data_IF_257789514716
#
_entry.id   IF_257789514716
#
_cell.length_a   1.000
_cell.length_b   1.000
_cell.length_c   1.000
_cell.angle_alpha   90.00
_cell.angle_beta   90.00
_cell.angle_gamma   90.00
#
_symmetry.space_group_name_H-M   'P 1'
#
loop_
_entity.id
_entity.type
_entity.pdbx_description
1 polymer ?
#
# COMPACT_ATOMS: atom_id res chain seq x y z
N UNK A 1 27.25 -23.27 -14.42
CA UNK A 1 26.85 -22.18 -14.16
C UNK A 1 25.10 -22.44 -13.66
N UNK A 2 24.60 -22.85 -13.06
CA UNK A 2 23.20 -23.87 -12.83
C UNK A 2 22.98 -23.23 -11.19
N UNK A 3 21.91 -22.40 -11.02
CA UNK A 3 20.81 -21.46 -10.32
C UNK A 3 20.41 -23.16 -10.23
N UNK A 4 20.20 -23.68 -9.02
CA UNK A 4 19.48 -24.78 -8.65
C UNK A 4 18.17 -24.16 -9.09
N UNK A 5 17.24 -24.90 -9.71
CA UNK A 5 15.93 -24.32 -10.24
C UNK A 5 14.44 -24.04 -9.45
N UNK A 6 14.61 -24.22 -7.96
CA UNK A 6 14.36 -24.17 -6.50
C UNK A 6 14.54 -22.74 -6.44
N UNK A 7 15.58 -22.16 -6.19
CA UNK A 7 16.30 -20.63 -5.91
C UNK A 7 15.59 -19.67 -7.16
N UNK A 8 15.64 -20.11 -8.22
CA UNK A 8 15.39 -19.00 -9.47
C UNK A 8 13.65 -18.86 -8.96
N UNK A 9 12.73 -20.34 -9.07
CA UNK A 9 11.24 -20.19 -8.94
C UNK A 9 11.32 -19.11 -7.84
N UNK A 10 11.88 -19.44 -6.21
CA UNK A 10 11.51 -18.89 -5.07
C UNK A 10 11.50 -17.01 -5.53
N UNK A 11 12.45 -17.08 -6.83
CA UNK A 11 12.91 -15.26 -6.60
C UNK A 11 11.64 -14.74 -7.40
N UNK A 12 11.51 -15.76 -8.66
CA UNK A 12 10.83 -15.20 -9.58
C UNK A 12 9.22 -14.90 -8.98
N UNK A 13 8.63 -16.37 -8.15
CA UNK A 13 7.81 -16.43 -7.21
C UNK A 13 7.21 -14.74 -6.48
N UNK A 14 8.62 -14.38 -5.69
CA UNK A 14 8.58 -13.15 -4.65
C UNK A 14 8.49 -12.30 -5.46
N UNK A 15 8.92 -11.91 -6.68
CA UNK A 15 9.06 -10.97 -7.35
C UNK A 15 8.07 -10.53 -8.06
N UNK A 16 6.88 -11.90 -8.34
CA UNK A 16 5.71 -11.48 -8.84
C UNK A 16 4.62 -11.18 -7.85
N UNK A 17 4.76 -11.75 -6.77
CA UNK A 17 4.00 -11.41 -5.69
C UNK A 17 4.12 -10.03 -5.20
N UNK A 18 5.23 -9.57 -4.65
CA UNK A 18 5.65 -8.30 -4.40
C UNK A 18 5.59 -6.55 -5.48
N UNK A 19 5.56 -7.50 -7.02
CA UNK A 19 5.07 -6.17 -8.11
C UNK A 19 3.67 -5.57 -7.91
N UNK A 20 2.71 -7.43 -7.89
CA UNK A 20 1.37 -7.62 -7.93
C UNK A 20 1.03 -6.68 -6.81
N UNK A 21 1.37 -6.89 -5.49
CA UNK A 21 1.23 -6.06 -4.50
C UNK A 21 1.23 -4.52 -4.33
N UNK A 22 2.59 -3.99 -5.04
CA UNK A 22 2.87 -3.08 -4.76
C UNK A 22 2.45 -2.24 -5.52
N UNK A 23 1.92 -3.01 -7.18
CA UNK A 23 0.91 -2.06 -7.99
C UNK A 23 -0.56 -2.25 -8.13
N UNK A 24 -0.95 -3.04 -7.28
CA UNK A 24 -2.61 -3.17 -6.87
C UNK A 24 -2.69 -2.18 -5.62
N UNK A 25 -1.72 -1.66 -4.34
CA UNK A 25 -1.31 -0.44 -3.65
C UNK A 25 -1.49 0.65 -4.37
N UNK A 26 -0.74 0.88 -5.04
CA UNK A 26 -0.60 1.64 -5.74
C UNK A 26 -1.50 2.76 -6.58
N UNK A 27 -1.78 1.55 -7.50
CA UNK A 27 -3.20 1.81 -8.57
C UNK A 27 -4.15 1.53 -8.12
N UNK A 28 -4.80 0.90 -6.97
CA UNK A 28 -5.74 1.38 -5.59
C UNK A 28 -5.75 2.37 -5.30
N UNK A 29 -5.32 3.03 -4.12
CA UNK A 29 -4.70 3.91 -3.65
C UNK A 29 -5.02 5.61 -4.77
N UNK A 30 -4.69 5.32 -6.31
CA UNK A 30 -4.89 6.12 -7.03
C UNK A 30 -5.85 6.24 -7.40
N UNK A 31 -7.31 5.33 -7.66
CA UNK A 31 -8.48 4.63 -8.13
C UNK A 31 -9.52 5.56 -7.06
N UNK A 32 -8.84 4.89 -5.87
CA UNK A 32 -9.79 5.78 -4.83
C UNK A 32 -9.24 7.49 -4.51
N UNK A 33 -8.06 7.71 -4.85
CA UNK A 33 -8.19 9.06 -5.13
C UNK A 33 -8.61 10.37 -5.95
N UNK A 34 -8.86 9.24 -7.10
CA UNK A 34 -9.92 9.75 -8.21
C UNK A 34 -11.14 9.88 -8.10
N UNK A 35 -11.88 9.21 -7.23
CA UNK A 35 -13.24 8.57 -7.41
C UNK A 35 -13.77 9.17 -5.90
N UNK A 36 -12.90 9.09 -4.53
CA UNK A 36 -13.49 9.40 -3.53
C UNK A 36 -12.56 10.50 -2.50
N UNK A 37 -13.94 11.50 -1.94
CA UNK A 37 -13.03 12.37 -1.44
C UNK A 37 -13.30 12.20 -0.30
N UNK A 38 -12.36 12.23 0.95
CA UNK A 38 -12.41 11.55 2.03
C UNK A 38 -13.26 12.96 2.87
N UNK A 39 -14.17 12.71 4.19
CA UNK A 39 -14.55 13.90 4.76
C UNK A 39 -13.44 14.33 5.40
N UNK A 40 -12.97 15.63 5.78
CA UNK A 40 -11.81 15.78 6.23
C UNK A 40 -11.86 15.55 7.58
N UNK A 41 -10.39 14.89 7.98
CA UNK A 41 -10.47 14.44 9.40
C UNK A 41 -10.50 15.53 10.44
N UNK A 42 -10.76 15.69 11.29
CA UNK A 42 -10.55 16.98 12.57
C UNK A 42 -9.05 16.85 12.28
N UNK A 43 -8.14 16.54 11.93
CA UNK A 43 -6.39 16.53 12.04
C UNK A 43 -6.39 17.74 11.39
N UNK A 44 -5.46 18.79 11.68
CA UNK A 44 -4.69 19.92 11.11
C UNK A 44 -4.15 19.64 9.84
N UNK A 45 -3.88 20.36 8.86
CA UNK A 45 -2.87 20.21 7.69
C UNK A 45 -1.36 19.41 8.68
N UNK A 46 -1.20 17.97 8.46
CA UNK A 46 -0.23 17.13 8.12
C UNK A 46 0.84 17.73 8.11
N UNK A 47 1.62 18.08 9.39
CA UNK A 47 2.95 18.74 9.42
C UNK A 47 4.52 17.80 9.43
N UNK A 48 5.25 18.27 9.41
CA UNK A 48 6.54 17.49 9.28
C UNK A 48 6.78 16.47 10.85
N UNK A 49 6.11 17.09 12.17
CA UNK A 49 5.91 16.71 13.15
C UNK A 49 5.11 15.70 13.69
N UNK A 50 4.24 15.63 12.61
CA UNK A 50 3.21 14.63 12.87
C UNK A 50 3.68 13.08 11.93
N UNK A 51 4.81 13.34 11.13
CA UNK A 51 5.46 12.68 10.42
C UNK A 51 6.54 11.95 11.27
N UNK A 52 7.18 12.91 12.30
CA UNK A 52 8.08 11.92 13.51
C UNK A 52 7.53 11.65 14.21
N UNK A 53 5.98 11.79 15.07
CA UNK A 53 5.23 11.06 15.77
C UNK A 53 4.88 9.53 15.07
N UNK A 54 4.55 9.88 13.86
CA UNK A 54 4.15 8.55 13.26
C UNK A 54 5.26 7.42 13.69
N UNK A 55 6.83 8.31 13.03
CA UNK A 55 8.08 7.52 12.98
C UNK A 55 8.36 7.10 14.17
N UNK A 56 8.29 7.72 14.94
CA UNK A 56 8.24 7.21 16.55
C UNK A 56 7.80 6.24 17.27
N UNK A 57 6.28 5.95 16.53
CA UNK A 57 5.80 5.09 17.19
C UNK A 57 5.86 3.98 15.97
N UNK A 58 6.68 3.78 15.38
CA UNK A 58 7.06 2.76 14.09
C UNK A 58 7.90 1.92 14.75
N UNK A 59 9.09 2.69 15.36
CA UNK A 59 10.49 2.35 15.36
C UNK A 59 10.01 1.68 16.86
N UNK A 60 9.06 2.36 17.78
CA UNK A 60 8.74 1.77 19.00
C UNK A 60 7.33 0.44 18.95
N UNK A 61 6.98 0.44 18.08
CA UNK A 61 5.95 -0.71 18.00
C UNK A 61 6.22 -2.17 17.49
N UNK A 62 7.42 -2.54 17.12
CA UNK A 62 7.98 -4.06 17.05
C UNK A 62 8.80 -4.17 18.27
N UNK A 63 8.78 -3.58 19.02
CA UNK A 63 9.18 -3.36 20.39
C UNK A 63 7.84 -3.94 21.25
N UNK A 64 7.29 -3.34 21.24
CA UNK A 64 5.43 -3.33 21.96
C UNK A 64 5.48 -4.96 21.01
N UNK A 65 5.55 -4.99 19.84
CA UNK A 65 4.87 -6.69 19.80
C UNK A 65 5.64 -7.67 20.63
N UNK A 66 6.73 -7.78 21.18
CA UNK A 66 7.63 -9.00 21.43
C UNK A 66 7.06 -8.86 22.98
N UNK A 67 6.77 -7.87 23.17
CA UNK A 67 6.36 -7.89 25.03
C UNK A 67 4.92 -7.96 25.41
N UNK A 68 3.84 -7.64 23.99
CA UNK A 68 2.76 -7.68 24.49
C UNK A 68 2.33 -9.23 24.30
N UNK A 69 1.83 -9.75 24.89
CA UNK A 69 0.62 -11.03 25.09
C UNK A 69 -0.23 -11.12 23.52
N UNK A 70 -0.16 -12.22 22.85
CA UNK A 70 -0.87 -12.56 21.66
C UNK A 70 -2.24 -11.83 21.32
N UNK A 71 -3.01 -12.39 22.49
CA UNK A 71 -4.71 -11.80 22.79
C UNK A 71 -4.76 -10.13 22.84
N UNK A 72 -3.69 -9.62 23.08
CA UNK A 72 -3.52 -8.04 23.28
C UNK A 72 -3.00 -7.48 22.09
N UNK A 73 -1.80 -8.20 21.23
CA UNK A 73 -1.90 -7.69 19.82
C UNK A 73 -2.64 -8.26 19.31
N UNK A 74 -3.18 -9.34 18.89
CA UNK A 74 -4.74 -9.89 17.71
C UNK A 74 -5.72 -8.17 18.52
N UNK A 75 -5.57 -8.02 19.32
CA UNK A 75 -6.87 -6.97 19.58
C UNK A 75 -6.41 -5.54 19.33
N UNK A 76 -5.09 -5.61 19.23
CA UNK A 76 -4.19 -3.56 19.00
C UNK A 76 -4.63 -4.12 17.18
N UNK A 77 -3.97 -4.98 16.39
CA UNK A 77 -4.37 -5.44 15.31
C UNK A 77 -5.81 -5.17 14.86
N UNK A 78 -6.94 -5.96 15.32
CA UNK A 78 -7.99 -5.66 14.86
C UNK A 78 -8.37 -4.38 14.76
N UNK A 79 -8.43 -3.70 16.41
CA UNK A 79 -8.47 -2.45 16.20
C UNK A 79 -7.71 -1.20 15.21
N UNK A 80 -6.77 -1.63 14.95
CA UNK A 80 -6.06 -0.92 13.50
C UNK A 80 -6.82 -0.87 12.23
N UNK A 81 -7.03 -1.88 12.43
CA UNK A 81 -7.71 -2.95 10.64
C UNK A 81 -8.97 -2.07 10.56
N UNK A 82 -9.97 -2.33 11.62
CA UNK A 82 -10.91 -1.85 11.94
C UNK A 82 -10.73 -0.07 11.54
N UNK A 83 -10.18 0.37 12.42
CA UNK A 83 -10.02 1.67 12.00
C UNK A 83 -10.03 1.93 10.92
N UNK A 84 -8.65 1.78 9.92
CA UNK A 84 -7.98 2.08 8.96
C UNK A 84 -9.37 1.59 7.82
N UNK A 85 -10.24 0.50 7.89
CA UNK A 85 -11.58 -0.08 6.81
C UNK A 85 -12.39 0.83 7.36
N UNK A 86 -12.98 1.29 8.62
CA UNK A 86 -13.67 1.92 9.10
C UNK A 86 -13.58 3.76 8.13
N UNK A 87 -12.02 4.26 8.22
CA UNK A 87 -12.19 5.58 7.58
C UNK A 87 -12.22 5.61 6.31
N UNK A 88 -11.59 4.62 5.27
CA UNK A 88 -12.04 4.59 4.18
C UNK A 88 -13.01 4.35 3.56
N UNK A 89 -14.16 3.44 3.97
CA UNK A 89 -15.20 2.89 3.91
C UNK A 89 -16.52 3.84 3.81
N UNK A 90 -16.53 4.84 4.86
CA UNK A 90 -17.25 5.89 5.67
C UNK A 90 -17.88 6.33 4.18
N UNK A 91 -17.30 7.19 3.28
CA UNK A 91 -16.94 8.05 2.13
C UNK A 91 -18.05 7.56 1.16
N UNK A 92 -17.70 6.07 1.08
CA UNK A 92 -18.47 5.42 0.06
C UNK A 92 -19.63 4.47 0.51
N UNK A 93 -19.74 3.82 1.74
CA UNK A 93 -20.53 2.69 2.51
C UNK A 93 -21.54 3.92 3.67
N UNK A 94 -23.05 3.48 3.68
CA UNK A 94 -23.53 4.02 5.04
C UNK A 94 -23.55 3.07 5.87
N UNK A 95 -23.51 3.37 7.34
CA UNK A 95 -23.36 3.12 8.71
C UNK A 95 -23.60 1.34 8.68
N UNK A 96 -24.89 0.80 8.07
CA UNK A 96 -24.80 -0.59 8.11
C UNK A 96 -24.07 -1.73 7.63
N UNK A 97 -23.78 -1.15 6.45
CA UNK A 97 -22.85 -2.21 5.21
C UNK A 97 -21.75 -1.98 5.78
N UNK A 98 -21.29 -0.33 6.31
CA UNK A 98 -19.79 -0.48 6.81
C UNK A 98 -19.50 -1.54 8.05
N UNK A 99 -20.20 -0.98 8.66
CA UNK A 99 -19.94 -1.88 10.23
C UNK A 99 -20.33 -3.95 9.62
N UNK A 100 -21.21 -4.19 9.06
CA UNK A 100 -21.40 -5.40 8.91
C UNK A 100 -20.27 -5.82 7.90
N UNK A 101 -20.03 -4.47 6.56
CA UNK A 101 -18.81 -5.59 5.77
C UNK A 101 -17.31 -5.48 6.68
N UNK A 102 -17.02 -4.19 7.53
CA UNK A 102 -15.82 -4.45 8.52
C UNK A 102 -15.74 -5.73 9.60
N UNK A 103 -16.65 -5.65 9.68
CA UNK A 103 -16.83 -6.91 10.81
C UNK A 103 -17.08 -8.21 10.27
N UNK A 104 -17.21 -8.50 8.87
CA UNK A 104 -17.13 -9.61 8.32
C UNK A 104 -15.57 -10.14 7.75
N UNK A 105 -14.95 -8.62 6.90
CA UNK A 105 -13.49 -9.27 7.15
C UNK A 105 -12.78 -9.17 8.08
N UNK A 106 -12.69 -8.56 9.09
CA UNK A 106 -12.21 -8.63 10.44
C UNK A 106 -12.51 -10.23 11.18
N UNK A 107 -13.90 -10.48 11.30
CA UNK A 107 -14.10 -12.00 11.69
C UNK A 107 -13.83 -13.15 10.84
N UNK A 108 -13.81 -13.18 9.58
CA UNK A 108 -13.61 -14.09 8.48
C UNK A 108 -12.20 -14.30 8.67
N UNK A 109 -11.07 -13.11 8.66
CA UNK A 109 -9.63 -13.19 8.77
C UNK A 109 -9.70 -13.71 9.97
N UNK A 110 -9.85 -13.09 11.03
CA UNK A 110 -9.97 -14.07 12.49
C UNK A 110 -10.23 -14.90 12.83
N UNK A 111 -11.55 -16.14 12.21
CA UNK A 111 -12.35 -16.98 11.85
C UNK A 111 -11.27 -18.13 11.28
N UNK A 112 -10.51 -17.90 9.90
CA UNK A 112 -10.00 -18.23 9.63
C UNK A 112 -8.56 -18.43 9.83
N UNK A 113 -8.37 -17.91 10.18
CA UNK A 113 -6.45 -17.73 11.26
C UNK A 113 -6.51 -18.90 11.84
N UNK A 114 -7.86 -19.02 12.92
CA UNK A 114 -7.43 -20.17 14.49
C UNK A 114 -8.00 -21.32 13.30
N UNK A 115 -8.77 -21.64 12.40
CA UNK A 115 -9.55 -22.60 11.89
C UNK A 115 -8.52 -23.11 10.91
N UNK A 116 -8.23 -22.34 9.87
CA UNK A 116 -7.80 -22.82 8.47
C UNK A 116 -6.65 -22.48 8.18
N UNK A 117 -5.23 -22.01 9.19
CA UNK A 117 -4.01 -21.76 8.73
C UNK A 117 -3.26 -23.19 8.87
N UNK A 118 -3.51 -24.20 9.77
CA UNK A 118 -2.85 -25.37 9.65
C UNK A 118 -3.26 -26.39 8.73
N UNK A 119 -4.09 -26.01 7.89
CA UNK A 119 -4.34 -26.83 6.51
C UNK A 119 -4.04 -26.39 4.87
N UNK A 120 -3.12 -26.98 4.69
CA UNK A 120 -2.47 -27.02 3.35
C UNK A 120 -3.55 -26.82 2.52
N UNK A 121 -4.60 -27.15 2.59
CA UNK A 121 -5.86 -26.51 1.53
C UNK A 121 -6.51 -25.45 1.14
N UNK A 122 -6.34 -25.10 2.92
CA UNK A 122 -7.69 -24.11 3.30
C UNK A 122 -6.11 -22.82 3.71
N UNK A 123 -5.36 -22.61 3.51
CA UNK A 123 -4.29 -21.72 3.70
C UNK A 123 -4.40 -20.72 2.88
N UNK A 124 -4.36 -21.09 1.55
CA UNK A 124 -4.89 -20.12 0.51
C UNK A 124 -5.81 -19.03 0.61
N UNK A 125 -7.10 -19.15 1.13
CA UNK A 125 -7.97 -18.76 1.37
C UNK A 125 -7.54 -17.25 2.35
N UNK A 126 -6.73 -17.83 3.91
CA UNK A 126 -6.12 -17.12 4.69
C UNK A 126 -5.44 -16.04 4.00
N UNK A 127 -4.18 -16.17 3.39
CA UNK A 127 -3.70 -15.40 2.61
C UNK A 127 -4.29 -14.20 1.46
N UNK A 128 -5.19 -14.97 1.11
CA UNK A 128 -6.40 -14.10 0.44
C UNK A 128 -6.87 -13.19 0.97
N UNK A 129 -7.66 -13.58 2.01
CA UNK A 129 -8.64 -12.49 2.57
C UNK A 129 -7.69 -11.45 3.53
N UNK A 130 -6.43 -11.90 4.20
CA UNK A 130 -5.45 -11.70 4.71
C UNK A 130 -4.93 -10.24 3.92
N UNK A 131 -4.25 -10.68 3.05
CA UNK A 131 -3.74 -9.79 1.94
C UNK A 131 -5.13 -8.70 1.53
N UNK A 132 -6.75 -9.14 1.15
CA UNK A 132 -7.36 -8.13 0.54
C UNK A 132 -7.29 -7.32 2.20
N UNK A 133 -7.84 -7.37 3.18
CA UNK A 133 -7.50 -6.66 4.37
C UNK A 133 -6.51 -5.72 4.57
N UNK A 134 -5.09 -5.93 4.57
CA UNK A 134 -4.26 -5.39 4.37
C UNK A 134 -4.03 -4.27 3.27
N UNK A 135 -4.39 -4.88 1.94
CA UNK A 135 -4.29 -4.24 0.67
C UNK A 135 -5.07 -2.89 0.79
N UNK A 136 -6.54 -3.29 1.58
CA UNK A 136 -7.71 -2.22 2.10
C UNK A 136 -7.45 -0.87 2.52
N UNK A 137 -6.62 -1.81 3.63
CA UNK A 137 -6.02 -0.54 4.44
C UNK A 137 -5.24 0.09 4.55
N UNK A 138 -4.10 0.19 4.05
CA UNK A 138 -3.02 0.63 3.36
C UNK A 138 -3.30 1.73 2.08
N UNK A 139 -4.58 0.93 1.56
CA UNK A 139 -5.39 2.21 0.45
C UNK A 139 -6.01 2.97 1.09
N UNK A 140 -6.83 2.76 2.38
CA UNK A 140 -7.12 3.82 2.58
C UNK A 140 -6.76 4.79 4.19
N UNK A 141 -5.58 3.97 4.22
CA UNK A 141 -4.69 5.10 5.00
C UNK A 141 -3.80 6.29 4.17
N UNK A 142 -3.09 5.72 3.01
CA UNK A 142 -2.28 6.16 1.91
C UNK A 142 -3.61 7.47 1.70
N UNK A 143 -4.73 7.24 1.70
CA UNK A 143 -5.57 8.48 1.47
C UNK A 143 -5.91 8.99 2.13
N UNK A 144 -5.88 8.74 3.39
CA UNK A 144 -6.33 9.80 4.36
C UNK A 144 -4.90 10.25 4.47
N UNK A 145 -3.96 10.07 4.53
CA UNK A 145 -2.48 10.94 4.67
C UNK A 145 -2.56 11.93 3.70
N UNK A 146 -2.35 11.33 2.25
CA UNK A 146 -2.48 12.25 1.50
C UNK A 146 -3.51 13.42 1.57
N UNK A 147 -4.89 13.07 1.08
CA UNK A 147 -6.06 14.16 1.28
C UNK A 147 -5.95 14.95 2.44
N UNK A 148 -5.67 14.21 3.70
CA UNK A 148 -5.34 15.34 4.94
C UNK A 148 -4.30 16.21 4.62
N UNK A 149 -3.53 16.18 3.96
CA UNK A 149 -2.41 17.21 3.36
C UNK A 149 -1.06 17.08 3.57
N UNK A 150 -1.32 15.68 3.99
CA UNK A 150 0.69 15.41 4.04
C UNK A 150 1.05 15.26 2.34
N UNK A 151 2.08 16.08 2.03
CA UNK A 151 3.22 16.73 0.95
C UNK A 151 3.79 15.63 0.43
N UNK A 152 4.41 15.40 -0.80
CA UNK A 152 5.52 14.36 -1.32
C UNK A 152 6.87 14.10 -0.60
N UNK A 153 7.18 15.69 -0.23
CA UNK A 153 8.34 15.63 0.53
C UNK A 153 8.17 14.83 2.05
N UNK A 154 6.99 14.90 2.32
CA UNK A 154 6.79 14.54 4.05
C UNK A 154 7.13 12.71 3.89
N UNK A 155 6.53 12.64 2.71
CA UNK A 155 6.50 10.94 2.29
C UNK A 155 7.88 10.36 1.89
N UNK A 156 8.55 10.95 1.11
CA UNK A 156 10.34 10.88 0.92
C UNK A 156 10.79 10.81 2.10
N UNK A 157 10.76 11.71 2.69
CA UNK A 157 11.76 11.73 4.24
C UNK A 157 11.29 10.87 5.15
N UNK A 158 9.81 10.34 5.52
CA UNK A 158 9.56 8.95 5.70
C UNK A 158 9.92 7.95 5.19
N UNK A 159 9.81 7.60 4.40
CA UNK A 159 10.61 6.57 3.35
C UNK A 159 12.49 6.64 3.81
N UNK A 160 13.28 7.63 3.32
CA UNK A 160 14.58 7.81 3.97
C UNK A 160 14.74 7.36 5.22
N UNK A 161 13.55 8.03 6.04
CA UNK A 161 13.86 7.45 7.81
C UNK A 161 13.67 6.04 7.94
N UNK A 162 12.68 5.77 7.43
CA UNK A 162 12.50 4.10 7.39
C UNK A 162 13.73 3.13 6.82
N UNK A 163 13.80 3.45 5.61
CA UNK A 163 15.67 3.22 5.00
C UNK A 163 16.76 2.83 6.41
N UNK A 164 17.09 3.63 7.18
CA UNK A 164 17.67 4.12 8.35
C UNK A 164 16.98 2.97 9.34
N UNK A 165 15.82 3.02 9.42
CA UNK A 165 14.87 2.48 10.67
C UNK A 165 15.62 0.70 10.24
N UNK A 166 14.80 0.35 9.23
CA UNK A 166 15.18 -0.86 8.61
C UNK A 166 16.23 -1.56 8.56
N UNK A 167 17.47 -0.73 7.99
CA UNK A 167 19.00 -1.51 8.04
C UNK A 167 19.78 -1.37 9.49
N UNK A 168 18.98 -0.45 10.44
CA UNK A 168 19.55 -0.65 11.91
C UNK A 168 18.64 -2.06 12.07
N UNK A 169 17.89 -2.35 12.54
CA UNK A 169 16.79 -3.49 12.44
C UNK A 169 17.45 -4.60 11.98
N UNK A 170 17.63 -4.92 10.38
CA UNK A 170 18.40 -5.70 10.08
C UNK A 170 19.89 -6.19 10.17
N UNK A 171 20.68 -5.22 10.08
CA UNK A 171 22.10 -5.44 10.73
C UNK A 171 23.03 -5.25 11.87
N UNK A 172 21.86 -4.04 12.68
CA UNK A 172 22.23 -4.14 14.26
C UNK A 172 21.60 -5.14 15.76
N UNK A 173 20.52 -5.37 15.22
CA UNK A 173 19.85 -5.40 16.28
C UNK A 173 18.28 -6.50 15.50
N UNK A 174 18.56 -7.38 15.24
CA UNK A 174 17.57 -8.58 14.26
C UNK A 174 16.81 -8.89 14.71
N UNK A 175 15.74 -8.51 15.42
CA UNK A 175 13.97 -8.04 15.86
C UNK A 175 13.55 -9.01 15.02
N UNK A 176 13.44 -8.12 13.13
CA UNK A 176 12.66 -8.80 12.10
C UNK A 176 12.45 -9.96 12.17
N UNK A 177 13.63 -11.10 12.16
CA UNK A 177 13.40 -12.08 12.15
C UNK A 177 12.93 -12.84 13.53
N UNK A 178 13.02 -12.15 14.88
CA UNK A 178 12.13 -12.14 16.02
C UNK A 178 10.76 -12.52 15.93
N UNK A 179 10.35 -11.23 15.44
CA UNK A 179 8.98 -11.09 14.39
C UNK A 179 8.37 -11.86 13.99
N UNK A 180 9.42 -12.33 12.59
CA UNK A 180 8.67 -13.57 11.84
C UNK A 180 8.39 -14.82 12.41
N UNK A 181 9.06 -14.97 13.02
CA UNK A 181 9.15 -16.39 14.10
C UNK A 181 7.73 -16.15 14.79
N UNK A 182 7.53 -14.85 15.59
CA UNK A 182 6.43 -15.04 16.54
C UNK A 182 4.86 -14.99 15.56
N UNK A 183 5.29 -14.36 14.10
CA UNK A 183 3.66 -14.06 14.18
C UNK A 183 3.22 -14.29 12.50
N UNK A 184 4.55 -15.58 12.16
CA UNK A 184 4.13 -16.40 10.95
C UNK A 184 3.05 -17.59 11.31
N UNK A 185 2.09 -16.82 10.53
CA UNK A 185 0.45 -18.09 10.75
C UNK A 185 -0.03 -17.06 12.15
N UNK A 186 0.14 -15.94 12.36
CA UNK A 186 -0.73 -15.48 13.49
C UNK A 186 -2.21 -14.47 12.64
N UNK A 187 -3.21 -14.84 12.91
CA UNK A 187 -4.29 -13.61 12.47
C UNK A 187 -4.05 -12.41 12.00
N UNK A 188 -4.69 -11.71 11.34
CA UNK A 188 -4.07 -10.18 10.67
C UNK A 188 -3.06 -10.16 10.35
N UNK A 189 -2.09 -10.92 9.79
CA UNK A 189 -0.45 -10.93 9.74
C UNK A 189 -0.36 -9.54 8.77
N UNK A 190 0.29 -8.05 9.64
CA UNK A 190 0.39 -7.31 8.74
C UNK A 190 1.18 -7.32 7.60
N UNK A 191 1.04 -7.90 6.83
CA UNK A 191 1.72 -8.57 5.59
C UNK A 191 0.71 -9.07 4.00
N UNK A 192 0.81 -8.68 3.23
CA UNK A 192 0.25 -9.12 2.32
C UNK A 192 1.46 -10.01 1.45
N UNK A 193 0.60 -11.31 0.80
CA UNK A 193 1.61 -12.17 0.65
C UNK A 193 1.00 -13.78 0.03
N UNK A 194 1.76 -14.31 -0.58
CA UNK A 194 0.97 -15.71 -0.97
C UNK A 194 1.80 -16.49 -0.58
N UNK A 195 1.51 -18.17 -0.65
CA UNK A 195 2.16 -19.29 -0.18
C UNK A 195 2.14 -20.41 -1.43
N UNK A 196 3.03 -20.94 -1.57
CA UNK A 196 2.52 -22.01 -2.52
C UNK A 196 3.58 -23.34 -1.84
N UNK A 197 3.10 -24.21 -1.89
CA UNK A 197 4.23 -25.66 -1.00
C UNK A 197 4.51 -25.25 0.59
N UNK A 198 5.82 -25.08 0.03
CA UNK A 198 6.61 -24.42 1.54
C UNK A 198 6.94 -23.41 1.23
N UNK A 199 6.58 -22.90 -0.20
CA UNK A 199 7.51 -21.18 -0.39
C UNK A 199 6.51 -19.86 0.04
N UNK A 200 6.35 -19.13 0.65
CA UNK A 200 6.33 -18.03 0.90
C UNK A 200 6.99 -16.88 0.19
N UNK A 201 5.98 -15.82 0.05
CA UNK A 201 6.40 -14.57 -0.90
C UNK A 201 5.31 -13.75 0.04
N UNK A 202 6.14 -12.79 0.28
CA UNK A 202 5.36 -11.86 1.65
C UNK A 202 5.89 -9.74 0.82
N UNK A 203 5.21 -9.15 1.68
CA UNK A 203 5.49 -7.86 1.22
C UNK A 203 4.65 -7.45 2.41
N UNK A 204 5.33 -6.38 3.06
CA UNK A 204 4.57 -5.45 4.68
C UNK A 204 3.49 -4.75 4.60
N UNK A 205 2.59 -4.88 5.37
CA UNK A 205 1.89 -3.74 4.75
C UNK A 205 2.65 -2.21 4.86
N UNK A 206 3.88 -2.08 5.76
CA UNK A 206 4.86 -0.69 5.52
C UNK A 206 4.83 0.00 4.11
N UNK A 207 6.07 -1.43 3.80
CA UNK A 207 6.03 -0.98 2.51
C UNK A 207 5.18 -0.49 1.18
N UNK A 208 3.67 -1.16 1.10
CA UNK A 208 2.59 -1.24 1.06
C UNK A 208 2.37 0.49 1.19
N UNK A 209 1.82 0.95 2.03
CA UNK A 209 1.33 2.32 2.52
C UNK A 209 2.33 3.27 2.01
N UNK A 210 3.71 3.00 2.06
CA UNK A 210 4.92 4.07 1.98
C UNK A 210 4.62 3.97 0.38
N UNK A 211 4.45 3.15 -0.62
CA UNK A 211 4.41 2.29 -2.33
C UNK A 211 3.18 3.86 -2.83
N UNK A 212 2.17 3.20 -1.89
CA UNK A 212 1.03 3.75 -2.10
C UNK A 212 0.85 5.25 -1.70
N UNK A 213 1.28 5.96 -0.46
CA UNK A 213 1.20 6.86 -0.19
C UNK A 213 2.21 7.92 -1.59
N UNK A 214 3.25 7.26 -1.49
CA UNK A 214 4.14 7.95 -2.50
C UNK A 214 3.65 8.13 -4.10
N UNK A 215 3.34 7.17 -4.30
CA UNK A 215 2.97 7.23 -5.62
C UNK A 215 1.20 8.29 -5.68
N UNK A 216 0.56 8.62 -4.79
CA UNK A 216 -0.54 9.14 -4.93
C UNK A 216 -0.62 10.44 -4.27
N UNK A 217 0.51 11.01 -3.20
CA UNK A 217 1.34 11.90 -3.69
C UNK A 217 2.10 12.77 -4.50
N UNK A 218 3.30 11.54 -5.44
CA UNK A 218 3.49 11.97 -6.53
C UNK A 218 2.83 12.94 -7.58
N UNK A 219 1.91 12.04 -8.09
CA UNK A 219 0.77 12.30 -8.76
C UNK A 219 -0.26 14.12 -8.20
N UNK A 220 -0.39 13.43 -6.92
CA UNK A 220 -0.92 14.95 -6.33
C UNK A 220 -0.06 16.29 -6.50
N UNK A 221 0.95 15.93 -6.00
CA UNK A 221 1.93 16.98 -6.40
C UNK A 221 2.20 17.01 -7.82
N UNK A 222 2.84 16.87 -8.46
CA UNK A 222 3.07 16.52 -10.80
C UNK A 222 2.21 15.95 -11.13
N UNK A 223 1.43 15.15 -11.40
CA UNK A 223 0.43 14.73 -11.88
C UNK A 223 1.01 13.68 -12.60
N UNK A 224 0.39 13.24 -14.20
CA UNK A 224 1.20 12.20 -14.99
C UNK A 224 2.51 11.50 -14.68
N UNK A 225 3.46 12.94 -14.91
CA UNK A 225 4.90 12.73 -14.69
C UNK A 225 5.67 12.38 -13.48
N UNK A 226 4.83 12.31 -12.44
CA UNK A 226 4.97 12.31 -10.85
C UNK A 226 4.15 10.64 -10.94
N UNK A 227 3.23 10.19 -11.85
CA UNK A 227 2.64 8.76 -11.00
C UNK A 227 3.82 8.02 -12.14
N UNK A 228 4.29 7.91 -13.44
CA UNK A 228 5.24 7.33 -13.91
C UNK A 228 6.72 7.11 -12.95
N UNK A 229 6.86 8.21 -12.73
CA UNK A 229 8.42 8.35 -11.35
C UNK A 229 8.21 7.68 -10.62
N UNK A 230 6.93 7.58 -9.85
CA UNK A 230 6.52 7.07 -8.72
C UNK A 230 6.51 5.54 -9.04
N UNK A 231 5.97 5.06 -9.75
CA UNK A 231 5.41 3.47 -10.26
C UNK A 231 6.94 2.85 -11.05
N UNK A 232 7.86 3.34 -11.64
CA UNK A 232 9.20 3.31 -11.78
C UNK A 232 9.85 2.72 -10.69
N UNK A 233 10.08 3.91 -9.74
CA UNK A 233 10.70 3.89 -8.60
C UNK A 233 10.58 2.71 -7.40
N UNK A 234 8.92 2.53 -7.32
CA UNK A 234 8.55 1.20 -6.53
C UNK A 234 8.60 0.06 -7.03
N UNK A 235 8.52 -0.31 -8.85
CA UNK A 235 8.51 -1.38 -9.23
C UNK A 235 10.15 -1.97 -9.12
N UNK A 236 11.37 -0.70 -9.31
CA UNK A 236 12.89 -1.20 -9.54
C UNK A 236 13.02 -1.16 -8.41
N UNK A 237 13.00 -0.51 -7.17
CA UNK A 237 13.23 -0.29 -5.97
C UNK A 237 12.83 -0.57 -5.15
N UNK A 238 11.71 -0.82 -4.88
CA UNK A 238 10.91 -1.38 -4.29
C UNK A 238 10.06 -2.83 -4.24
N UNK A 239 10.38 -3.65 -5.17
CA UNK A 239 10.05 -4.97 -5.40
C UNK A 239 10.81 -5.89 -6.41
N UNK A 240 12.09 -5.14 -7.57
CA UNK A 240 13.10 -5.43 -7.86
C UNK A 240 14.45 -6.31 -7.17
N UNK A 241 15.30 -4.69 -7.13
CA UNK A 241 16.06 -4.70 -6.27
C UNK A 241 16.47 -5.18 -4.68
N UNK A 242 15.02 -5.85 -4.19
CA UNK A 242 15.17 -6.77 -2.79
C UNK A 242 15.13 -8.05 -3.43
N UNK A 243 14.11 -8.21 -4.21
CA UNK A 243 14.13 -10.08 -4.28
C UNK A 243 15.26 -10.11 -4.80
N UNK A 244 16.51 -9.39 -5.92
CA UNK A 244 17.27 -9.58 -6.86
C UNK A 244 18.64 -9.46 -5.50
N UNK A 245 18.68 -8.97 -4.09
CA UNK A 245 19.30 -8.95 -3.57
C UNK A 245 19.24 -9.97 -2.87
N UNK A 246 18.47 -10.79 -2.35
CA UNK A 246 18.53 -12.32 -1.79
C UNK A 246 19.25 -13.08 -2.66
N UNK A 247 19.22 -13.11 -4.28
CA UNK A 247 20.10 -14.04 -4.91
C UNK A 247 21.37 -13.57 -4.75
N UNK A 248 21.63 -12.40 -5.14
CA UNK A 248 23.02 -12.36 -4.79
C UNK A 248 24.02 -12.48 -3.33
N UNK A 249 22.94 -12.58 -2.31
CA UNK A 249 23.61 -12.32 -0.60
C UNK A 249 23.76 -14.08 -0.51
N UNK A 250 22.64 -14.96 -0.75
CA UNK A 250 22.71 -16.12 -0.74
C UNK A 250 24.04 -17.06 -1.92
N UNK A 251 24.74 -16.02 -2.97
CA UNK A 251 25.62 -16.64 -3.31
C UNK A 251 26.94 -16.33 -3.04
N UNK A 252 26.99 -15.10 -2.39
CA UNK A 252 28.17 -14.76 -1.33
C UNK A 252 28.32 -15.76 -0.03
N UNK A 253 27.17 -15.85 0.60
CA UNK A 253 26.79 -16.35 1.74
C UNK A 253 25.90 -16.97 2.20
N UNK A 254 25.75 -18.05 2.04
CA UNK A 254 24.80 -19.72 2.51
C UNK A 254 24.34 -19.61 3.63
N UNK A 255 24.78 -18.78 4.76
CA UNK A 255 24.53 -19.50 5.97
C UNK A 255 23.27 -18.31 6.41
N UNK A 256 23.32 -16.60 5.90
CA UNK A 256 22.83 -15.91 5.97
C UNK A 256 21.10 -15.66 5.74
N UNK A 257 20.34 -16.38 6.42
CA UNK A 257 18.73 -16.15 6.09
C UNK A 257 18.46 -14.79 6.73
N UNK A 258 19.35 -14.06 5.89
CA UNK A 258 19.01 -12.22 5.92
C UNK A 258 17.97 -11.20 4.80
N UNK A 259 17.06 -11.24 5.74
CA UNK A 259 15.81 -10.94 5.02
C UNK A 259 16.02 -9.35 4.98
N UNK A 260 16.70 -8.75 3.68
CA UNK A 260 16.79 -7.38 3.23
C UNK A 260 15.39 -6.41 3.08
N UNK A 261 15.52 -5.38 3.82
CA UNK A 261 14.31 -4.57 3.65
C UNK A 261 14.55 -3.94 2.82
N UNK A 262 12.63 -3.96 2.45
CA UNK A 262 12.66 -3.29 0.87
C UNK A 262 12.94 -1.63 1.24
N UNK A 263 12.67 -1.51 2.13
CA UNK A 263 12.72 0.43 2.22
C UNK A 263 14.35 0.75 2.20
N UNK A 264 15.25 -0.32 2.43
CA UNK A 264 16.75 0.31 2.32
C UNK A 264 17.57 0.72 0.72
N UNK A 265 16.88 0.25 -0.09
CA UNK A 265 16.80 0.28 -1.70
C UNK A 265 15.55 1.41 -1.63
N UNK A 266 14.35 1.25 -1.50
CA UNK A 266 13.29 2.07 -2.05
C UNK A 266 13.53 3.61 -1.45
N UNK A 267 13.34 3.53 0.20
CA UNK A 267 13.68 5.42 1.11
C UNK A 267 14.42 6.19 0.42
N UNK A 268 16.01 5.74 -0.35
CA UNK A 268 16.97 6.34 -0.97
C UNK A 268 16.33 6.94 -2.08
N UNK A 269 15.78 5.58 -3.03
CA UNK A 269 15.29 5.93 -4.27
C UNK A 269 14.40 7.07 -4.18
N UNK A 270 13.44 7.08 -3.02
CA UNK A 270 12.40 7.93 -3.07
C UNK A 270 12.77 9.44 -2.98
N UNK A 271 13.57 9.84 -1.78
CA UNK A 271 14.32 10.94 -1.42
C UNK A 271 14.75 11.63 -3.06
N UNK A 272 15.61 10.92 -3.46
CA UNK A 272 16.47 11.38 -4.90
C UNK A 272 15.06 11.55 -5.79
N UNK A 273 14.21 10.59 -6.16
CA UNK A 273 13.28 10.88 -6.81
C UNK A 273 12.29 12.25 -6.81
N UNK A 274 11.92 12.36 -5.19
CA UNK A 274 11.43 13.68 -5.36
C UNK A 274 12.32 14.86 -5.40
N UNK A 275 12.99 15.15 -4.57
CA UNK A 275 14.44 15.86 -5.22
C UNK A 275 14.51 16.24 -6.64
N UNK A 276 14.90 15.38 -7.87
CA UNK A 276 14.15 15.21 -8.95
C UNK A 276 13.26 16.27 -9.23
N UNK A 277 11.67 15.39 -8.84
CA UNK A 277 10.34 15.92 -9.06
C UNK A 277 10.53 17.74 -9.10
N UNK A 278 11.39 17.91 -7.56
CA UNK A 278 11.26 19.04 -7.45
C UNK A 278 11.99 20.11 -7.90
N UNK A 279 13.36 19.50 -8.26
CA UNK A 279 13.99 20.99 -9.15
C UNK A 279 13.60 20.52 -10.52
N UNK A 280 12.72 19.72 -11.01
CA UNK A 280 12.32 19.92 -12.79
C UNK A 280 10.77 20.39 -12.95
N UNK A 281 9.98 20.42 -11.56
CA UNK A 281 8.73 20.91 -11.48
C UNK A 281 8.19 22.01 -11.19
N UNK A 282 9.81 22.15 -9.89
CA UNK A 282 9.13 23.12 -9.07
C UNK A 282 8.33 22.91 -7.69
N UNK A 283 7.29 23.76 -7.30
CA UNK A 283 6.63 23.63 -6.17
C UNK A 283 5.31 22.75 -6.34
N UNK A 284 5.60 21.70 -4.90
CA UNK A 284 4.50 21.11 -5.07
C UNK A 284 3.19 21.67 -5.11
N UNK A 285 2.06 21.02 -5.93
CA UNK A 285 0.70 21.58 -5.65
C UNK A 285 -0.06 20.75 -4.27
N UNK A 286 -0.46 21.69 -3.93
CA UNK A 286 -1.43 21.43 -3.01
C UNK A 286 -2.72 20.59 -3.12
N UNK A 287 -3.05 19.87 -1.95
CA UNK A 287 -4.85 19.24 -2.34
C UNK A 287 -6.01 20.05 -2.94
N UNK A 288 -6.09 21.52 -2.46
CA UNK A 288 -7.07 22.29 -3.58
C UNK A 288 -6.56 22.55 -4.69
N UNK A 289 -5.41 22.50 -4.58
CA UNK A 289 -4.71 23.06 -6.04
C UNK A 289 -5.23 21.81 -7.18
N UNK A 290 -4.95 20.36 -6.48
CA UNK A 290 -4.88 19.30 -7.51
C UNK A 290 -6.06 19.07 -7.60
N UNK A 291 -7.66 19.54 -6.48
CA UNK A 291 -9.14 18.77 -7.23
C UNK A 291 -9.45 20.14 -8.06
N UNK A 292 -8.88 21.29 -7.91
CA UNK A 292 -9.01 22.35 -8.89
C UNK A 292 -8.75 21.80 -10.18
N UNK A 293 -7.21 21.43 -10.20
CA UNK A 293 -6.83 20.46 -11.64
C UNK A 293 -7.72 19.28 -12.68
N UNK A 294 -8.45 18.54 -11.32
CA UNK A 294 -9.30 17.62 -11.60
C UNK A 294 -10.81 17.69 -12.12
N UNK A 295 -11.30 19.28 -11.44
CA UNK A 295 -12.30 19.47 -11.53
C UNK A 295 -12.10 20.31 -12.94
N UNK A 296 -11.40 21.17 -13.41
CA UNK A 296 -10.95 21.76 -14.41
C UNK A 296 -10.78 20.52 -15.81
N UNK A 297 -9.71 19.39 -15.67
CA UNK A 297 -9.88 17.65 -17.08
C UNK A 297 -11.15 17.51 -16.82
N UNK A 298 -12.17 16.94 -15.96
CA UNK A 298 -13.43 16.99 -16.27
C UNK A 298 -14.87 17.70 -16.99
N UNK A 299 -14.33 19.43 -16.62
CA UNK A 299 -15.10 20.05 -17.56
C UNK A 299 -14.66 19.99 -18.95
N UNK A 300 -13.55 19.78 -19.13
CA UNK A 300 -13.10 19.80 -20.45
C UNK A 300 -12.90 18.31 -21.22
N UNK A 301 -13.53 17.47 -20.91
CA UNK A 301 -13.48 16.37 -20.99
C UNK A 301 -14.89 16.40 -22.27
N UNK A 302 -14.35 16.26 -23.43
CA UNK A 302 -15.82 16.49 -24.44
C UNK A 302 -16.74 15.48 -24.09
N UNK A 303 -18.16 15.99 -23.97
CA UNK A 303 -19.20 15.20 -23.88
C UNK A 303 -19.54 14.33 -25.42
N UNK A 304 -18.68 13.34 -25.54
CA UNK A 304 -19.36 12.51 -26.40
C UNK A 304 -20.60 12.06 -25.91
N UNK A 305 -21.55 11.25 -26.65
CA UNK A 305 -22.45 10.70 -26.71
C UNK A 305 -23.96 11.77 -26.52
N UNK A 306 -23.86 13.12 -26.66
CA UNK A 306 -25.32 12.90 -27.21
C UNK A 306 -25.48 13.24 -28.33
N UNK A 307 -26.54 11.59 -29.00
CA UNK A 307 -26.73 11.59 -29.86
C UNK A 307 -27.90 12.73 -30.26
N UNK A 308 -27.90 13.33 -31.63
CA UNK A 308 -29.10 13.98 -32.06
C UNK A 308 -29.82 13.64 -32.44
N UNK A 309 -30.51 14.04 -30.99
CA UNK A 309 -32.39 13.59 -31.23
C UNK A 309 -32.86 14.37 -32.96
N UNK A 310 -32.78 13.25 -34.11
CA UNK A 310 -33.28 13.17 -35.37
C UNK A 310 -34.79 14.25 -34.96
N UNK A 311 -34.87 15.23 -36.04
CA UNK A 311 -36.16 16.02 -36.13
C UNK A 311 -37.44 14.78 -36.71
N UNK A 312 -38.38 14.73 -35.76
CA UNK A 312 -39.50 13.96 -36.11
C UNK A 312 -40.16 14.99 -37.33
N UNK A 313 -40.00 13.90 -38.31
CA UNK A 313 -40.79 14.49 -39.44
C UNK A 313 -41.73 14.37 -39.52
N UNK A 314 -43.24 15.31 -38.95
CA UNK A 314 -44.30 15.18 -39.02
C UNK A 314 -44.87 15.15 -40.54
N UNK A 315 -45.60 14.27 -40.54
CA UNK A 315 -46.24 13.45 -42.10
C UNK A 315 -47.46 13.98 -41.82
N UNK A 316 -48.13 15.18 -42.04
CA UNK A 316 -48.95 15.46 -43.10
C UNK A 316 -50.30 14.41 -43.23
N UNK A 317 -51.42 14.44 -43.26
CA UNK A 317 -52.08 13.12 -44.00
C UNK A 317 -52.67 14.01 -45.60
N UNK A 318 -52.22 13.25 -46.43
CA UNK A 318 -52.52 13.52 -47.90
C UNK A 318 -54.11 12.92 -47.56
N UNK A 319 -55.18 13.99 -48.01
CA UNK A 319 -56.30 13.59 -48.55
C UNK A 319 -56.50 13.62 -49.94
N UNK A 320 -56.70 12.37 -50.18
CA UNK A 320 -57.50 11.91 -51.77
C UNK A 320 -58.25 10.38 -51.09
#
# INVERSE_FOLDING_TARGET
>A
MNLSSSQTFLSLFQLCVTTLGAMMACLGALYYLRRVRLERPAIGRFNGRDVAILFVFLVVLPGLYLFLPQWALTTVLALTFTAALSIGFRPVLSPGPLWLGTGLLIGADLWMGHHMINDVFNWQFVWAENSLVVLLAAISVANLYVQGGMQLRHVAWFAGGLAIYDTVFTVVWPVSNLLIRAFVNHPLFPAMGMRIGFDEAIVGLGDLLVYAGFTIAAVKAYGRPGLRLALILVVVFGAVFPTLSGMLINFVDTRLDVVIPAQTYFGPAAVVGYLWLRHRYGRERTMKEYLASVDAERREAPASTAIPKTPKVESEPVSA
#
